data_IF_359210935117
#
_entry.id   IF_359210935117
#
_cell.length_a   1.000
_cell.length_b   1.000
_cell.length_c   1.000
_cell.angle_alpha   90.00
_cell.angle_beta   90.00
_cell.angle_gamma   90.00
#
_symmetry.space_group_name_H-M   'P 1'
#
loop_
_entity.id
_entity.type
_entity.pdbx_description
1 polymer ?
#
# COMPACT_ATOMS: atom_id res chain seq x y z
N UNK A 1 14.33 5.26 10.41
CA UNK A 1 13.23 6.59 9.86
C UNK A 1 12.12 5.55 9.15
N UNK A 2 11.12 5.68 9.13
CA UNK A 2 10.73 4.83 8.36
C UNK A 2 10.38 5.03 6.83
N UNK A 3 10.41 4.08 6.28
CA UNK A 3 11.02 4.50 4.50
C UNK A 3 9.36 5.34 4.03
N UNK A 4 8.82 5.51 4.71
CA UNK A 4 7.47 5.98 4.28
C UNK A 4 6.88 7.45 5.34
N UNK A 5 7.73 8.50 5.57
CA UNK A 5 7.26 8.96 6.59
C UNK A 5 6.77 10.47 5.68
N UNK A 6 7.39 10.33 4.60
CA UNK A 6 6.64 11.31 3.72
C UNK A 6 5.19 10.71 2.98
N UNK A 7 4.83 9.72 2.89
CA UNK A 7 3.08 9.68 2.80
C UNK A 7 2.01 10.16 3.62
N UNK A 8 1.55 11.30 2.65
CA UNK A 8 0.42 11.73 3.20
C UNK A 8 -0.45 10.96 4.47
N UNK A 9 -1.16 11.96 5.46
CA UNK A 9 -2.35 10.95 6.69
C UNK A 9 -3.16 10.58 5.53
N UNK A 10 -3.45 10.87 4.67
CA UNK A 10 -4.65 10.11 3.69
C UNK A 10 -4.30 8.92 2.66
N UNK A 11 -5.40 8.39 2.22
CA UNK A 11 -5.38 7.96 0.82
C UNK A 11 -4.71 8.83 -0.34
N UNK A 12 -3.51 7.90 -0.88
CA UNK A 12 -2.93 8.76 -2.07
C UNK A 12 -3.67 9.17 -3.36
N UNK A 13 -3.30 10.14 -4.10
CA UNK A 13 -4.12 10.52 -5.44
C UNK A 13 -3.28 10.27 -6.52
N UNK A 14 -3.92 9.71 -7.50
CA UNK A 14 -3.61 9.45 -8.51
C UNK A 14 -1.92 10.24 -8.99
N UNK A 15 -2.20 11.43 -9.01
CA UNK A 15 -0.85 12.38 -9.16
C UNK A 15 0.39 11.89 -7.60
N UNK A 16 -0.03 11.55 -6.99
CA UNK A 16 1.01 11.22 -5.74
C UNK A 16 1.54 10.24 -5.82
N UNK A 17 0.73 9.23 -6.26
CA UNK A 17 1.32 7.69 -6.67
C UNK A 17 2.70 7.87 -8.05
N UNK A 18 1.80 8.98 -9.09
CA UNK A 18 2.99 9.23 -10.14
C UNK A 18 4.37 9.99 -9.95
N UNK A 19 4.13 11.07 -8.67
CA UNK A 19 4.94 11.24 -8.13
C UNK A 19 5.81 10.52 -7.34
N UNK A 20 5.43 9.64 -6.93
CA UNK A 20 6.22 8.39 -6.10
C UNK A 20 7.06 7.56 -6.95
N UNK A 21 6.12 6.85 -8.01
CA UNK A 21 7.21 6.63 -9.21
C UNK A 21 8.29 7.17 -9.64
N UNK A 22 8.46 8.86 -10.59
CA UNK A 22 9.12 9.36 -10.64
C UNK A 22 10.01 9.98 -9.22
N UNK A 23 9.98 9.74 -8.50
CA UNK A 23 11.14 9.31 -7.30
C UNK A 23 11.89 9.22 -7.33
N UNK A 24 13.76 8.79 -7.55
CA UNK A 24 14.54 8.11 -7.47
C UNK A 24 14.87 7.47 -6.88
N UNK A 25 14.71 7.16 -5.75
CA UNK A 25 14.36 6.40 -4.08
C UNK A 25 13.24 4.99 -4.62
N UNK A 26 12.49 5.31 -5.55
CA UNK A 26 11.46 4.13 -5.67
C UNK A 26 11.42 3.87 -6.79
N UNK A 27 12.09 1.95 -6.94
CA UNK A 27 11.94 1.23 -7.74
C UNK A 27 10.91 1.28 -8.56
N UNK A 28 9.83 0.68 -7.85
CA UNK A 28 8.35 0.63 -8.36
C UNK A 28 7.29 0.88 -7.45
N UNK A 29 6.33 1.67 -8.03
CA UNK A 29 5.14 1.98 -7.21
C UNK A 29 4.24 1.38 -7.76
N UNK A 30 3.24 0.65 -7.39
CA UNK A 30 1.85 0.11 -7.93
C UNK A 30 0.50 -0.17 -6.90
N UNK A 31 -0.29 0.23 -6.85
CA UNK A 31 -1.85 0.56 -6.59
C UNK A 31 -2.30 -1.05 -6.55
N UNK A 32 -2.97 -1.73 -5.52
CA UNK A 32 -2.83 -3.26 -5.61
C UNK A 32 -4.28 -3.69 -6.06
N UNK A 33 -5.23 -3.00 -4.99
CA UNK A 33 -6.78 -2.71 -5.28
C UNK A 33 -7.30 -1.64 -5.20
N UNK A 34 -8.58 -1.14 -5.60
CA UNK A 34 -9.25 -0.07 -5.20
C UNK A 34 -9.87 -0.79 -4.21
N UNK A 35 -10.38 -0.31 -2.53
CA UNK A 35 -10.86 -0.41 -1.79
C UNK A 35 -12.40 -0.34 -2.34
N UNK A 36 -13.18 -1.14 -2.81
CA UNK A 36 -14.39 -0.72 -3.15
C UNK A 36 -15.54 0.17 -2.57
N UNK A 37 -15.80 1.46 -3.13
CA UNK A 37 -16.30 2.05 -2.16
C UNK A 37 -15.61 3.83 -1.93
N UNK A 38 -14.61 3.21 -1.51
CA UNK A 38 -13.43 4.27 -0.60
C UNK A 38 -12.50 5.28 -2.14
N UNK A 39 -12.61 6.30 -1.50
CA UNK A 39 -11.96 7.33 -2.87
C UNK A 39 -10.47 7.29 -2.38
N UNK A 40 -9.45 6.78 -3.50
CA UNK A 40 -8.04 7.49 -3.64
C UNK A 40 -7.56 5.91 -3.25
N UNK A 41 -6.32 5.83 -3.57
CA UNK A 41 -5.66 4.18 -3.61
C UNK A 41 -5.11 4.15 -1.88
N UNK A 42 -5.52 3.28 -1.29
CA UNK A 42 -5.35 2.97 0.17
C UNK A 42 -4.33 1.85 0.40
N UNK A 43 -4.02 0.72 -0.67
CA UNK A 43 -3.67 -0.52 -1.10
C UNK A 43 -2.05 -0.26 -2.44
N UNK A 44 -1.03 0.01 -1.55
CA UNK A 44 0.01 0.71 -2.41
C UNK A 44 0.98 -0.64 -2.05
N UNK A 45 1.85 -1.51 -3.48
CA UNK A 45 3.13 -2.22 -3.72
C UNK A 45 3.91 -1.73 -4.10
N UNK A 46 5.06 -1.41 -2.80
CA UNK A 46 6.56 -0.36 -3.21
C UNK A 46 7.53 -0.93 -3.34
N UNK A 47 8.76 -0.67 -4.44
CA UNK A 47 9.76 -1.34 -4.71
C UNK A 47 10.71 -0.26 -4.27
N UNK A 48 11.33 -0.48 -3.10
CA UNK A 48 12.92 0.23 -2.91
C UNK A 48 14.33 -0.28 -3.10
N UNK A 49 14.85 -0.31 -3.85
CA UNK A 49 16.02 -1.08 -3.93
C UNK A 49 15.59 -2.84 -3.93
N UNK A 50 16.41 -3.68 -3.44
CA UNK A 50 15.94 -5.18 -3.17
C UNK A 50 14.69 -5.49 -2.29
N UNK A 51 14.38 -4.29 -2.02
CA UNK A 51 12.91 -4.52 -0.77
C UNK A 51 11.28 -4.22 -1.68
N UNK A 52 10.32 -5.20 -1.17
CA UNK A 52 9.16 -4.95 -1.57
C UNK A 52 8.42 -4.45 -0.47
N UNK A 53 7.60 -4.03 0.01
CA UNK A 53 6.95 -3.10 0.64
C UNK A 53 5.43 -3.20 0.43
N UNK A 54 4.50 -3.73 1.30
CA UNK A 54 3.10 -4.01 1.06
C UNK A 54 2.52 -2.82 2.17
N UNK A 55 2.01 -1.52 1.62
CA UNK A 55 1.50 -0.62 2.42
C UNK A 55 -0.02 -0.67 2.41
N UNK A 56 -0.04 -0.46 2.93
CA UNK A 56 -2.25 0.05 3.78
C UNK A 56 -2.19 0.80 4.33
N UNK A 57 -3.31 1.56 3.99
CA UNK A 57 -4.15 3.23 4.61
C UNK A 57 -4.72 2.79 5.85
N UNK A 58 -4.78 2.79 6.31
CA UNK A 58 -5.92 2.90 7.97
C UNK A 58 -6.52 3.81 8.12
N UNK A 59 -7.57 4.36 8.17
CA UNK A 59 -8.15 5.74 8.70
C UNK A 59 -7.78 6.04 9.92
N UNK A 60 -7.42 5.05 10.86
CA UNK A 60 -7.39 5.54 12.43
C UNK A 60 -5.73 5.21 12.71
N UNK A 61 -5.14 4.25 11.98
CA UNK A 61 -3.66 4.50 12.58
C UNK A 61 -2.61 4.94 11.11
N UNK A 62 -3.10 5.44 9.90
CA UNK A 62 -2.77 6.11 8.71
C UNK A 62 -1.99 4.85 7.84
N UNK A 63 -0.71 4.91 7.31
CA UNK A 63 0.37 4.12 6.48
C UNK A 63 0.86 3.02 7.38
N UNK A 64 0.50 2.11 7.13
CA UNK A 64 1.62 0.99 8.13
C UNK A 64 1.45 0.05 6.96
N UNK A 65 2.43 -0.87 7.15
CA UNK A 65 3.52 -2.03 6.38
C UNK A 65 2.83 -2.97 7.00
N UNK A 66 2.03 -3.63 5.58
CA UNK A 66 1.49 -4.75 6.10
C UNK A 66 2.38 -5.94 5.79
N UNK A 67 2.93 -5.70 4.59
CA UNK A 67 4.15 -6.67 4.73
C UNK A 67 5.68 -6.63 3.84
N UNK A 68 6.38 -7.07 3.99
CA UNK A 68 7.43 -6.80 3.62
C UNK A 68 8.65 -8.10 2.87
N UNK A 69 8.92 -7.98 2.21
CA UNK A 69 9.79 -9.30 1.20
C UNK A 69 10.35 -8.69 0.52
N UNK A 70 12.03 -9.61 -0.13
CA UNK A 70 13.15 -9.44 -0.77
C UNK A 70 12.37 -9.46 -2.39
N UNK A 71 13.09 -8.52 -3.35
CA UNK A 71 11.97 -8.44 -4.63
C UNK A 71 12.94 -8.86 -5.39
N UNK A 72 13.26 -10.41 -5.10
CA UNK A 72 14.03 -11.48 -5.92
C UNK A 72 13.29 -12.15 -7.06
N UNK A 73 11.98 -12.29 -6.75
CA UNK A 73 10.98 -13.15 -7.51
C UNK A 73 9.61 -12.23 -8.14
N UNK A 74 9.09 -12.11 -9.52
CA UNK A 74 7.90 -11.33 -10.19
C UNK A 74 6.59 -12.26 -8.88
N UNK A 75 6.75 -13.37 -8.70
CA UNK A 75 6.05 -13.93 -7.53
C UNK A 75 5.38 -12.94 -6.63
N UNK A 76 6.70 -12.44 -5.81
CA UNK A 76 6.65 -11.25 -4.75
C UNK A 76 5.50 -10.44 -4.65
N UNK A 77 5.29 -9.67 -5.95
CA UNK A 77 4.39 -9.21 -5.93
C UNK A 77 2.74 -9.53 -6.14
N UNK A 78 2.64 -10.53 -6.61
CA UNK A 78 1.49 -11.43 -6.30
C UNK A 78 0.98 -12.10 -5.02
N UNK A 79 2.43 -12.78 -4.24
CA UNK A 79 1.81 -12.52 -2.78
C UNK A 79 1.88 -11.68 -1.72
N UNK A 80 2.67 -10.54 -1.98
CA UNK A 80 2.07 -8.71 -1.20
C UNK A 80 0.57 -8.44 -1.49
N UNK A 81 0.33 -8.81 -3.01
CA UNK A 81 -1.03 -8.56 -3.16
C UNK A 81 -2.13 -8.77 -2.69
N UNK A 82 -2.05 -10.61 -2.06
CA UNK A 82 -3.03 -11.76 -1.82
C UNK A 82 -2.74 -11.24 -0.22
N UNK A 83 -1.99 -10.98 0.34
CA UNK A 83 -1.77 -10.27 1.89
C UNK A 83 -2.33 -8.98 1.99
N UNK A 84 -2.05 -7.83 1.07
CA UNK A 84 -2.87 -6.91 1.12
C UNK A 84 -4.44 -6.72 0.95
N UNK A 85 -5.21 -7.14 0.39
CA UNK A 85 -6.05 -7.84 0.07
C UNK A 85 -6.76 -8.55 1.68
N UNK A 86 -5.48 -9.55 1.79
CA UNK A 86 -6.94 -10.04 3.00
C UNK A 86 -6.79 -9.17 4.52
N UNK A 87 -5.48 -8.30 4.40
CA UNK A 87 -5.45 -7.05 5.29
C UNK A 87 -6.38 -6.10 5.06
N UNK A 88 -6.81 -5.49 4.25
CA UNK A 88 -7.95 -4.45 3.61
C UNK A 88 -9.12 -5.41 4.03
N UNK A 89 -9.33 -6.56 3.56
CA UNK A 89 -10.87 -7.14 4.06
C UNK A 89 -10.76 -7.09 5.39
N UNK A 90 -9.87 -7.26 6.39
CA UNK A 90 -10.05 -7.17 7.70
C UNK A 90 -10.47 -5.50 8.36
N UNK A 91 -9.30 -5.12 7.74
CA UNK A 91 -9.58 -3.62 7.83
C UNK A 91 -10.99 -2.48 7.92
N UNK A 92 -11.33 -2.86 6.24
CA UNK A 92 -12.44 -2.27 6.00
C UNK A 92 -13.66 -3.03 5.96
N UNK A 93 -13.93 -4.31 6.04
CA UNK A 93 -14.85 -5.27 6.08
C UNK A 93 -15.85 -5.34 7.61
N UNK A 94 -14.84 -4.88 8.33
CA UNK A 94 -15.26 -4.65 10.27
C UNK A 94 -15.91 -3.45 10.63
N UNK A 95 -15.52 -2.16 9.37
CA UNK A 95 -15.86 -1.16 9.60
C UNK A 95 -17.77 -0.50 9.36
N UNK A 96 -18.37 -1.65 8.21
CA UNK A 96 -19.48 -1.94 8.19
C UNK A 96 -20.67 -2.80 8.67
N UNK A 97 -19.71 -2.81 9.96
CA UNK A 97 -20.93 -3.53 11.34
C UNK A 97 -21.10 -2.21 12.69
N UNK A 98 -21.47 -1.98 12.26
CA UNK A 98 -22.04 -0.68 13.48
C UNK A 98 -23.65 -0.60 13.30
N UNK A 99 -24.22 -2.32 14.49
CA UNK A 99 -25.34 -2.41 14.56
C UNK A 99 -26.13 -0.98 15.07
#
# INVERSE_FOLDING_TARGET
>A
MRPFESLPDRALTDAELRALRESDAITEAAPMALVAHEPGIRLLALQRDETLYGLGYDPEEGWTVVTERRADDPKDLEAVRDVLRGWADGVYRDATHVD
#
